data_IF_694695402270
#
_entry.id   IF_694695402270
#
_cell.length_a   1.000
_cell.length_b   1.000
_cell.length_c   1.000
_cell.angle_alpha   90.00
_cell.angle_beta   90.00
_cell.angle_gamma   90.00
#
_symmetry.space_group_name_H-M   'P 1'
#
loop_
_entity.id
_entity.type
_entity.pdbx_description
1 polymer ?
#
# COMPACT_ATOMS: atom_id res chain seq x y z
N UNK A 1 -37.33 -36.70 -47.30
CA UNK A 1 -37.68 -36.51 -46.02
C UNK A 1 -37.18 -35.70 -45.23
N UNK A 2 -37.31 -34.17 -45.13
CA UNK A 2 -36.17 -33.52 -44.39
C UNK A 2 -35.42 -33.25 -43.29
N UNK A 3 -33.97 -33.23 -43.20
CA UNK A 3 -33.43 -32.61 -41.73
C UNK A 3 -33.28 -31.46 -42.36
N UNK A 4 -34.24 -31.00 -40.95
CA UNK A 4 -33.72 -29.47 -40.58
C UNK A 4 -32.49 -29.34 -39.60
N UNK A 5 -31.30 -28.81 -40.07
CA UNK A 5 -30.09 -28.08 -39.32
C UNK A 5 -30.52 -26.98 -39.12
N UNK A 6 -30.76 -27.07 -37.18
CA UNK A 6 -30.50 -25.59 -36.48
C UNK A 6 -29.22 -25.51 -36.30
N UNK A 7 -28.74 -24.66 -36.67
CA UNK A 7 -27.71 -23.59 -36.10
C UNK A 7 -28.08 -22.67 -35.05
N UNK A 8 -27.33 -22.77 -33.90
CA UNK A 8 -27.70 -22.23 -32.82
C UNK A 8 -26.24 -21.01 -32.59
N UNK A 9 -26.01 -20.43 -33.15
CA UNK A 9 -24.71 -19.30 -33.12
C UNK A 9 -25.14 -18.37 -31.99
N UNK A 10 -24.26 -18.40 -30.52
CA UNK A 10 -24.06 -18.22 -29.55
C UNK A 10 -23.47 -16.48 -30.11
N UNK A 11 -23.84 -15.63 -29.47
CA UNK A 11 -23.06 -14.13 -29.79
C UNK A 11 -21.86 -14.24 -28.77
N UNK A 12 -20.52 -13.76 -29.11
CA UNK A 12 -19.38 -13.64 -28.83
C UNK A 12 -19.78 -12.31 -27.83
N UNK A 13 -19.29 -12.71 -26.42
CA UNK A 13 -19.66 -11.56 -24.91
C UNK A 13 -18.21 -10.51 -25.25
N UNK A 14 -17.66 -10.00 -26.39
CA UNK A 14 -16.90 -9.08 -26.46
C UNK A 14 -16.99 -7.98 -26.84
N UNK A 15 -17.69 -6.98 -25.74
CA UNK A 15 -17.99 -5.78 -25.93
C UNK A 15 -18.63 -5.22 -24.80
N UNK A 16 -18.08 -4.52 -24.00
CA UNK A 16 -18.22 -3.49 -23.11
C UNK A 16 -17.15 -3.25 -22.15
N UNK A 17 -16.26 -2.74 -22.76
CA UNK A 17 -15.49 -1.85 -21.99
C UNK A 17 -15.61 -0.25 -22.94
N UNK A 18 -16.49 0.14 -22.54
CA UNK A 18 -17.27 1.57 -23.29
C UNK A 18 -16.11 2.49 -22.35
N UNK A 19 -15.85 3.26 -22.92
CA UNK A 19 -15.03 4.74 -22.68
C UNK A 19 -15.47 5.23 -21.61
N UNK A 20 -15.44 5.33 -20.21
CA UNK A 20 -15.47 6.20 -19.23
C UNK A 20 -15.83 7.80 -19.82
N UNK A 21 -16.52 7.70 -20.22
CA UNK A 21 -16.84 9.31 -20.73
C UNK A 21 -16.24 10.21 -19.75
N UNK A 22 -15.53 11.01 -19.89
CA UNK A 22 -14.60 12.00 -18.74
C UNK A 22 -15.67 12.64 -17.93
N UNK A 23 -15.95 12.89 -16.71
CA UNK A 23 -17.14 13.27 -16.38
C UNK A 23 -16.59 15.10 -15.44
N UNK A 24 -17.08 16.24 -16.27
CA UNK A 24 -16.64 17.66 -16.13
C UNK A 24 -16.47 17.45 -14.70
N UNK A 25 -15.54 18.17 -14.55
CA UNK A 25 -14.58 19.04 -13.32
C UNK A 25 -15.61 19.11 -12.64
N UNK A 26 -15.82 19.11 -11.42
CA UNK A 26 -16.77 19.63 -10.34
C UNK A 26 -16.60 21.81 -10.24
N UNK A 27 -17.17 22.19 -11.18
CA UNK A 27 -17.49 23.48 -10.99
C UNK A 27 -17.73 24.54 -9.54
N UNK A 28 -17.92 24.16 -8.55
CA UNK A 28 -17.44 24.81 -7.19
C UNK A 28 -16.46 24.63 -6.39
N UNK A 29 -16.36 25.36 -5.43
CA UNK A 29 -14.82 25.62 -5.11
C UNK A 29 -14.63 24.12 -4.19
N UNK A 30 -13.41 23.69 -4.15
CA UNK A 30 -13.06 22.23 -4.09
C UNK A 30 -13.14 22.17 -2.64
N UNK A 31 -14.04 21.43 -1.64
CA UNK A 31 -13.92 21.14 -0.62
C UNK A 31 -12.43 20.96 0.36
N UNK A 32 -11.75 21.58 0.88
CA UNK A 32 -10.39 20.93 1.81
C UNK A 32 -10.79 20.94 3.46
N UNK A 33 -9.92 20.12 3.88
CA UNK A 33 -10.15 19.99 5.43
C UNK A 33 -10.04 17.83 5.25
N UNK A 34 -10.74 17.50 6.45
CA UNK A 34 -11.24 16.13 6.39
C UNK A 34 -12.07 16.11 5.72
N UNK A 35 -12.45 14.47 5.31
CA UNK A 35 -13.64 14.07 5.17
C UNK A 35 -13.89 12.55 5.81
N UNK A 36 -15.62 12.75 6.23
CA UNK A 36 -15.93 11.14 6.91
C UNK A 36 -15.53 10.43 5.75
N UNK A 37 -15.26 9.00 6.83
CA UNK A 37 -15.25 7.96 5.81
C UNK A 37 -15.94 7.78 4.56
N UNK A 38 -15.41 7.32 3.12
CA UNK A 38 -16.06 7.43 2.00
C UNK A 38 -16.36 5.88 1.84
N UNK A 39 -17.30 5.47 1.71
CA UNK A 39 -17.58 4.09 1.25
C UNK A 39 -16.91 3.93 -0.44
N UNK A 40 -15.84 3.27 -0.74
CA UNK A 40 -15.11 2.60 -1.79
C UNK A 40 -16.67 1.75 -2.80
N UNK A 41 -16.49 2.56 -3.65
CA UNK A 41 -17.56 2.27 -5.09
C UNK A 41 -17.25 1.17 -5.24
N UNK A 42 -16.11 0.56 -5.88
CA UNK A 42 -15.46 -0.61 -6.06
C UNK A 42 -16.24 -1.70 -5.41
N UNK A 43 -16.01 -1.37 -4.26
CA UNK A 43 -16.41 -2.71 -2.81
C UNK A 43 -16.81 -1.93 -1.83
N UNK A 44 -18.30 -1.84 -1.16
CA UNK A 44 -18.41 -0.73 -0.30
C UNK A 44 -18.24 -1.93 1.14
N UNK A 45 -17.74 -3.02 1.28
CA UNK A 45 -17.38 -3.31 2.03
C UNK A 45 -16.22 -2.56 2.65
N UNK A 46 -15.35 -1.45 2.00
CA UNK A 46 -13.90 -0.89 1.73
C UNK A 46 -14.45 0.28 2.17
N UNK A 47 -13.99 1.23 3.13
CA UNK A 47 -13.93 2.95 3.13
C UNK A 47 -12.47 3.15 2.98
N UNK A 48 -12.27 4.59 3.08
CA UNK A 48 -11.30 5.56 3.16
C UNK A 48 -11.54 6.97 3.12
N UNK A 49 -10.78 7.33 3.87
CA UNK A 49 -10.77 8.94 4.17
C UNK A 49 -9.88 10.03 3.87
N UNK A 50 -9.73 11.49 3.06
CA UNK A 50 -9.43 12.19 2.90
C UNK A 50 -8.67 13.38 4.08
N UNK A 51 -7.78 13.81 3.61
CA UNK A 51 -7.28 15.08 4.05
C UNK A 51 -6.98 16.01 2.91
N UNK A 52 -7.54 17.33 2.45
CA UNK A 52 -7.29 17.53 1.71
C UNK A 52 -6.96 19.43 2.03
N UNK A 53 -5.86 19.64 1.44
CA UNK A 53 -5.21 21.08 2.36
C UNK A 53 -5.64 22.61 1.44
N UNK A 54 -6.06 23.20 2.30
CA UNK A 54 -6.48 24.47 1.23
C UNK A 54 -6.01 24.96 0.41
N UNK A 55 -4.48 24.83 -0.01
CA UNK A 55 -3.58 24.81 -0.95
C UNK A 55 -3.24 23.82 -1.84
N UNK A 56 -3.54 23.26 -2.59
CA UNK A 56 -3.17 21.82 -3.46
C UNK A 56 -1.71 22.48 -4.83
N UNK A 57 -0.95 21.90 -4.17
CA UNK A 57 0.17 22.14 -5.20
C UNK A 57 -0.24 21.62 -6.60
N UNK A 58 -0.39 22.08 -7.76
CA UNK A 58 -0.70 22.07 -8.92
C UNK A 58 -2.02 22.05 -9.63
N UNK A 59 -2.23 22.35 -11.26
CA UNK A 59 -3.39 22.77 -11.41
C UNK A 59 -3.94 21.46 -12.03
N UNK A 60 -3.46 20.61 -12.28
CA UNK A 60 -4.03 19.10 -13.48
C UNK A 60 -3.75 17.77 -12.20
N UNK A 61 -2.56 18.10 -11.66
CA UNK A 61 -2.31 16.58 -10.54
C UNK A 61 -1.73 17.58 -9.91
N UNK A 62 -1.81 16.34 -8.50
CA UNK A 62 -1.38 17.01 -6.99
C UNK A 62 -0.75 16.15 -6.67
N UNK A 63 0.45 15.86 -5.57
CA UNK A 63 0.91 15.01 -4.91
C UNK A 63 -0.06 13.96 -4.25
N UNK A 64 -0.16 12.78 -4.11
CA UNK A 64 -0.51 11.85 -3.28
C UNK A 64 0.42 11.27 -2.18
N UNK A 65 -0.11 11.27 -0.71
CA UNK A 65 0.38 10.45 0.36
C UNK A 65 -0.31 8.83 0.40
N UNK A 66 -0.87 8.10 0.29
CA UNK A 66 -1.36 7.33 0.84
C UNK A 66 -0.52 6.54 2.56
N UNK A 67 -1.74 6.71 3.60
CA UNK A 67 -1.55 5.97 4.58
C UNK A 67 -1.70 4.84 5.27
N UNK A 68 -1.05 3.58 5.09
CA UNK A 68 -2.34 2.45 5.52
C UNK A 68 -2.19 2.33 7.01
N UNK A 69 -3.06 1.76 8.05
CA UNK A 69 -3.36 1.87 9.22
C UNK A 69 -3.00 0.40 9.37
N UNK A 70 -2.49 0.55 11.28
CA UNK A 70 -1.74 -1.12 11.22
C UNK A 70 -3.17 -1.75 11.87
N UNK A 71 -2.97 -3.02 12.60
CA UNK A 71 -4.10 -4.02 13.18
C UNK A 71 -4.97 -3.22 13.93
N UNK A 72 -5.11 -1.69 14.12
CA UNK A 72 -5.76 -1.45 15.15
C UNK A 72 -6.67 -0.51 14.69
N UNK A 73 -6.48 -0.31 13.59
CA UNK A 73 -7.47 0.15 12.20
C UNK A 73 -7.60 1.54 12.49
N UNK A 74 -6.38 2.62 12.97
CA UNK A 74 -7.00 3.88 13.28
C UNK A 74 -6.46 4.62 11.43
N UNK A 75 -7.90 4.71 11.21
CA UNK A 75 -7.63 5.47 9.81
C UNK A 75 -7.10 7.23 10.35
N UNK A 76 -8.38 7.51 11.14
CA UNK A 76 -8.11 8.85 11.39
C UNK A 76 -6.66 9.26 11.38
N UNK A 77 -6.35 8.48 12.58
CA UNK A 77 -4.67 8.80 13.28
C UNK A 77 -3.84 8.66 11.64
N UNK A 78 -4.03 7.78 11.43
CA UNK A 78 -3.31 7.47 10.22
C UNK A 78 -3.03 8.56 9.51
N UNK A 79 -4.23 8.76 8.70
CA UNK A 79 -4.49 10.18 7.71
C UNK A 79 -3.96 11.58 8.42
N UNK A 80 -3.94 11.87 9.59
CA UNK A 80 -3.79 13.10 10.51
C UNK A 80 -2.43 13.16 10.76
N UNK A 81 -1.80 11.99 10.74
CA UNK A 81 -0.28 11.75 11.33
C UNK A 81 0.64 12.96 9.75
N UNK A 82 -0.10 13.13 8.82
CA UNK A 82 0.28 13.22 7.43
C UNK A 82 -0.48 14.53 7.22
N UNK A 83 -1.03 15.30 7.89
CA UNK A 83 -2.35 16.04 7.45
C UNK A 83 -0.96 18.25 7.24
N UNK A 84 -0.32 17.86 8.58
CA UNK A 84 0.92 18.89 8.44
C UNK A 84 1.78 19.05 7.26
N UNK A 85 2.31 17.59 6.98
CA UNK A 85 3.40 17.30 5.65
C UNK A 85 2.32 17.85 4.59
N UNK A 86 1.10 17.38 4.75
CA UNK A 86 -0.16 17.82 3.05
C UNK A 86 -0.23 19.07 3.06
N UNK A 87 -0.61 19.95 4.07
CA UNK A 87 -0.24 21.32 4.21
C UNK A 87 0.68 21.81 3.44
N UNK A 88 2.07 21.32 3.89
CA UNK A 88 3.35 21.78 3.78
C UNK A 88 3.69 21.89 2.00
N UNK A 89 3.27 20.57 1.71
CA UNK A 89 3.57 20.02 0.47
C UNK A 89 2.13 20.37 -0.56
N UNK A 90 1.17 20.77 -0.31
CA UNK A 90 -0.01 20.67 -1.08
C UNK A 90 -0.51 19.54 -1.96
N UNK A 91 0.23 17.81 -1.11
CA UNK A 91 -0.47 17.35 -1.10
C UNK A 91 -1.58 16.72 -0.62
N UNK A 92 -2.41 15.82 -1.38
CA UNK A 92 -3.60 14.74 -0.51
C UNK A 92 -3.23 13.95 0.14
N UNK A 93 -4.15 13.68 1.40
CA UNK A 93 -3.44 12.18 1.78
C UNK A 93 -4.84 11.65 2.05
N UNK A 94 -4.47 9.92 1.41
CA UNK A 94 -5.81 9.28 1.60
C UNK A 94 -5.50 8.20 2.49
N UNK A 95 -6.25 7.75 3.76
CA UNK A 95 -5.97 6.62 4.32
C UNK A 95 -7.36 5.90 4.13
N UNK A 96 -7.10 4.51 3.73
CA UNK A 96 -7.84 3.45 3.35
C UNK A 96 -8.25 2.75 4.42
N UNK A 97 -9.52 2.33 4.87
CA UNK A 97 -10.03 1.39 5.82
C UNK A 97 -9.98 -0.08 5.01
N UNK A 98 -9.41 -1.19 5.81
CA UNK A 98 -10.04 -2.34 5.61
C UNK A 98 -10.29 -2.82 6.76
N UNK A 99 -11.60 -3.51 6.74
CA UNK A 99 -12.46 -3.32 8.11
C UNK A 99 -11.68 -5.52 8.76
N UNK A 100 -11.97 -5.27 9.90
CA UNK A 100 -11.46 -6.74 10.27
C UNK A 100 -12.47 -7.99 9.79
N UNK A 101 -12.23 -8.68 9.37
CA UNK A 101 -12.87 -9.96 8.84
C UNK A 101 -14.45 -10.07 7.91
N UNK A 102 -13.94 -8.65 7.04
CA UNK A 102 -14.81 -8.93 5.78
C UNK A 102 -15.90 -9.68 4.71
N UNK A 103 -15.11 -11.04 5.18
CA UNK A 103 -16.16 -12.70 5.20
C UNK A 103 -16.75 -12.83 5.82
N UNK A 104 -16.32 -12.67 6.71
CA UNK A 104 -17.35 -13.26 8.14
C UNK A 104 -16.58 -15.20 9.20
N UNK A 105 -15.62 -14.76 8.51
CA UNK A 105 -14.76 -16.31 8.29
C UNK A 105 -13.20 -15.90 9.72
N UNK A 106 -13.06 -14.56 10.34
CA UNK A 106 -12.29 -14.19 11.43
C UNK A 106 -11.24 -14.34 10.97
N UNK A 107 -10.96 -13.74 9.46
CA UNK A 107 -10.04 -13.22 9.15
C UNK A 107 -9.70 -11.63 9.61
N UNK A 108 -8.90 -11.62 10.50
CA UNK A 108 -8.33 -9.66 10.34
C UNK A 108 -7.10 -9.78 9.85
N UNK A 109 -6.68 -10.25 9.02
CA UNK A 109 -5.43 -10.31 8.24
C UNK A 109 -5.10 -9.70 7.10
N UNK A 110 -5.95 -10.10 6.75
CA UNK A 110 -6.34 -10.41 4.84
C UNK A 110 -5.81 -9.54 3.95
N UNK A 111 -5.70 -7.89 4.61
CA UNK A 111 -4.90 -6.88 3.78
C UNK A 111 -3.81 -7.03 3.90
N UNK A 112 -3.15 -7.53 5.60
CA UNK A 112 -1.49 -7.58 5.20
C UNK A 112 -0.79 -8.58 3.99
N UNK A 113 -1.88 -9.72 3.88
CA UNK A 113 -1.47 -10.58 2.38
C UNK A 113 -1.55 -9.72 1.01
N UNK A 114 -2.58 -9.14 0.99
CA UNK A 114 -2.79 -8.56 -0.38
C UNK A 114 -3.52 -9.39 -1.14
N UNK A 115 -4.29 -10.74 -0.41
CA UNK A 115 -5.38 -11.22 -0.99
C UNK A 115 -6.27 -11.96 -0.32
N UNK A 116 -7.69 -12.12 -0.21
CA UNK A 116 -8.75 -12.87 0.72
C UNK A 116 -9.81 -13.51 0.28
N UNK A 117 -9.91 -14.85 0.01
CA UNK A 117 -11.13 -15.35 -0.91
C UNK A 117 -11.43 -14.16 -2.61
N UNK A 118 -12.28 -13.55 -2.77
CA UNK A 118 -12.72 -12.80 -4.12
C UNK A 118 -11.68 -11.25 -3.63
N UNK A 119 -11.35 -10.64 -2.58
CA UNK A 119 -10.88 -9.63 -2.28
C UNK A 119 -9.48 -9.43 -2.87
N UNK A 120 -8.96 -8.07 -3.66
CA UNK A 120 -7.82 -7.61 -4.08
C UNK A 120 -7.45 -6.45 -3.17
N UNK A 121 -6.94 -6.83 -2.11
CA UNK A 121 -6.38 -5.36 -1.40
C UNK A 121 -5.62 -4.12 -2.19
N UNK A 122 -4.84 -4.50 -2.77
CA UNK A 122 -4.30 -3.74 -3.95
C UNK A 122 -5.05 -2.98 -4.82
N UNK A 123 -6.14 -3.96 -5.37
CA UNK A 123 -6.91 -3.42 -6.43
C UNK A 123 -7.56 -2.36 -5.87
N UNK A 124 -7.94 -2.96 -4.51
CA UNK A 124 -9.08 -1.86 -3.84
C UNK A 124 -8.42 -0.51 -3.39
N UNK A 125 -7.22 -0.49 -3.31
CA UNK A 125 -6.29 0.84 -2.47
C UNK A 125 -6.27 1.52 -3.86
N UNK A 126 -5.93 0.82 -5.36
CA UNK A 126 -6.11 1.22 -6.93
C UNK A 126 -7.10 2.44 -7.20
N UNK A 127 -8.49 1.55 -6.78
CA UNK A 127 -10.21 1.95 -6.83
C UNK A 127 -10.25 3.13 -5.76
N UNK A 128 -9.88 3.18 -4.36
CA UNK A 128 -10.06 3.94 -3.83
C UNK A 128 -8.90 5.28 -4.50
N UNK A 129 -7.94 5.27 -4.66
CA UNK A 129 -7.01 6.32 -5.44
C UNK A 129 -7.60 7.06 -6.60
N UNK A 130 -8.42 5.94 -7.40
CA UNK A 130 -9.26 6.36 -8.76
C UNK A 130 -10.59 7.29 -8.40
N UNK A 131 -11.33 6.91 -7.12
CA UNK A 131 -12.25 7.73 -6.66
C UNK A 131 -11.86 8.90 -6.03
N UNK A 132 -10.88 9.01 -5.24
CA UNK A 132 -10.20 10.65 -4.88
C UNK A 132 -9.81 11.55 -5.98
N UNK A 133 -9.29 10.81 -7.02
CA UNK A 133 -8.90 11.45 -8.23
C UNK A 133 -10.54 12.06 -8.76
N UNK A 134 -11.40 11.01 -9.08
CA UNK A 134 -12.33 11.54 -9.68
C UNK A 134 -13.33 13.06 -8.72
N UNK A 135 -13.39 12.68 -7.49
CA UNK A 135 -14.05 13.57 -6.34
C UNK A 135 -13.21 14.70 -6.39
N UNK A 136 -11.93 15.19 -6.16
CA UNK A 136 -11.18 16.36 -6.18
C UNK A 136 -11.07 16.66 -7.55
N UNK A 137 -11.20 16.70 -8.89
CA UNK A 137 -11.28 16.90 -10.35
C UNK A 137 -9.58 17.02 -10.53
N UNK A 138 -8.91 16.04 -10.10
CA UNK A 138 -7.22 16.19 -10.03
C UNK A 138 -6.45 14.94 -10.34
N UNK A 139 -5.61 14.74 -11.12
CA UNK A 139 -5.24 13.62 -10.86
C UNK A 139 -3.68 13.28 -9.97
N UNK A 140 -3.92 12.18 -9.95
CA UNK A 140 -2.32 11.73 -9.01
C UNK A 140 -1.67 10.87 -10.02
N UNK A 141 -0.26 11.19 -10.41
CA UNK A 141 0.85 10.44 -10.63
C UNK A 141 1.35 9.26 -10.44
N UNK A 142 2.42 9.48 -9.69
CA UNK A 142 2.66 8.38 -8.24
C UNK A 142 2.48 8.87 -7.69
N UNK A 143 2.39 7.86 -6.88
CA UNK A 143 2.37 8.44 -5.11
C UNK A 143 3.45 7.88 -3.94
N UNK A 144 2.88 8.65 -2.83
CA UNK A 144 3.82 8.53 -1.62
C UNK A 144 3.40 7.44 -1.03
N UNK A 145 4.11 5.94 -0.09
CA UNK A 145 2.99 5.28 0.40
C UNK A 145 3.42 4.80 1.84
N UNK A 146 2.82 4.65 2.59
CA UNK A 146 3.29 4.91 4.03
C UNK A 146 2.57 3.90 4.77
N UNK A 147 3.26 2.99 5.59
CA UNK A 147 2.65 2.04 6.18
C UNK A 147 3.25 1.75 7.58
N UNK A 148 2.57 1.31 8.61
CA UNK A 148 3.02 0.86 10.13
C UNK A 148 2.44 -0.57 10.58
N UNK A 149 3.51 -1.15 11.03
CA UNK A 149 3.06 -2.43 11.52
C UNK A 149 1.87 -3.22 10.15
N UNK A 150 1.04 -3.51 10.70
CA UNK A 150 0.07 -3.80 10.07
C UNK A 150 -0.15 -3.11 8.91
N UNK A 151 -0.07 -2.08 8.25
CA UNK A 151 0.01 -1.28 7.41
C UNK A 151 1.25 -1.04 6.27
N UNK A 152 2.82 -1.43 7.10
CA UNK A 152 3.89 -2.32 6.65
C UNK A 152 4.02 -3.24 5.72
N UNK A 153 2.77 -4.49 6.21
CA UNK A 153 2.82 -5.65 5.61
C UNK A 153 2.22 -5.59 4.21
N UNK A 154 1.39 -4.56 4.25
CA UNK A 154 0.61 -4.05 3.20
C UNK A 154 1.92 -3.28 2.29
N UNK A 155 2.68 -2.19 2.74
CA UNK A 155 2.97 -1.30 2.08
C UNK A 155 4.12 -1.91 1.33
N UNK A 156 5.24 -2.64 1.90
CA UNK A 156 5.91 -3.39 0.98
C UNK A 156 5.57 -4.96 0.61
N UNK A 157 4.45 -5.58 0.17
CA UNK A 157 4.20 -6.22 -0.72
C UNK A 157 3.27 -4.98 -2.01
N UNK A 158 2.48 -4.37 -1.69
CA UNK A 158 2.00 -3.11 -2.74
C UNK A 158 3.93 -2.81 -3.50
N UNK A 159 4.49 -2.77 -2.98
CA UNK A 159 5.73 -2.63 -3.65
C UNK A 159 6.50 -3.59 -4.51
N UNK A 160 5.87 -4.63 -4.26
CA UNK A 160 6.44 -5.94 -4.90
C UNK A 160 5.62 -5.82 -6.36
N UNK A 161 3.80 -5.44 -6.27
CA UNK A 161 2.75 -5.62 -7.00
C UNK A 161 2.54 -4.98 -7.88
N UNK A 162 3.16 -3.30 -7.02
CA UNK A 162 2.59 -2.44 -7.87
C UNK A 162 3.85 -1.04 -8.25
N UNK A 163 5.20 -1.58 -7.78
CA UNK A 163 6.16 -0.42 -7.94
C UNK A 163 6.21 0.67 -9.08
N UNK A 164 5.49 0.65 -9.91
CA UNK A 164 5.25 1.43 -11.25
C UNK A 164 4.12 2.97 -10.83
N UNK A 165 3.04 2.55 -9.64
CA UNK A 165 2.52 3.59 -9.13
C UNK A 165 3.36 4.23 -7.66
N UNK A 166 4.37 3.89 -7.50
CA UNK A 166 5.12 4.31 -6.07
C UNK A 166 6.11 5.60 -7.14
N UNK A 167 5.69 6.35 -6.01
CA UNK A 167 6.90 7.64 -5.87
C UNK A 167 8.06 7.06 -5.29
N UNK A 168 7.42 6.85 -3.82
CA UNK A 168 8.20 6.32 -2.59
C UNK A 168 7.73 5.48 -1.79
N UNK A 169 8.02 4.81 -0.90
CA UNK A 169 7.66 3.78 -0.03
C UNK A 169 8.45 4.03 1.64
N UNK A 170 7.56 4.03 2.35
CA UNK A 170 8.02 4.06 3.83
C UNK A 170 7.28 2.80 4.42
N UNK A 171 7.83 1.74 5.05
CA UNK A 171 8.14 0.53 5.69
C UNK A 171 8.25 0.36 7.25
N UNK A 172 7.43 1.14 8.18
CA UNK A 172 7.42 1.20 9.45
C UNK A 172 7.22 -0.40 10.43
N UNK A 173 8.22 -0.76 10.75
CA UNK A 173 8.24 -1.66 12.09
C UNK A 173 6.55 -2.98 11.41
N UNK A 174 7.18 -3.79 10.44
CA UNK A 174 6.28 -4.64 9.99
C UNK A 174 7.17 -5.83 10.94
N UNK A 175 5.90 -6.68 11.03
CA UNK A 175 5.50 -7.99 11.82
C UNK A 175 5.63 -8.65 10.93
N UNK A 176 5.83 -9.31 9.78
CA UNK A 176 6.21 -10.01 8.81
C UNK A 176 6.62 -9.40 7.53
N UNK A 177 7.47 -9.68 6.87
CA UNK A 177 7.78 -9.59 5.42
C UNK A 177 8.18 -10.63 4.22
N UNK A 178 7.84 -10.32 3.02
CA UNK A 178 7.89 -10.92 2.11
C UNK A 178 9.45 -10.70 1.07
N UNK A 179 10.22 -11.56 1.19
CA UNK A 179 11.26 -11.39 0.49
C UNK A 179 11.61 -11.60 -0.85
N UNK A 180 12.14 -10.82 -1.35
CA UNK A 180 12.47 -11.17 -3.14
C UNK A 180 13.21 -12.88 -2.77
N UNK A 181 12.32 -13.97 -3.34
CA UNK A 181 12.72 -15.40 -3.33
C UNK A 181 12.15 -15.80 -4.16
N UNK A 182 12.51 -16.57 -4.88
CA UNK A 182 11.81 -17.21 -6.13
C UNK A 182 11.92 -18.46 -6.01
N UNK A 183 12.71 -18.92 -4.96
CA UNK A 183 12.08 -20.44 -4.24
C UNK A 183 11.17 -20.79 -3.31
N UNK A 184 10.33 -19.45 -2.49
CA UNK A 184 9.74 -19.66 -1.54
C UNK A 184 7.96 -19.16 -1.60
N UNK A 185 7.37 -19.30 -1.46
CA UNK A 185 5.93 -19.23 -1.74
C UNK A 185 5.03 -17.79 -1.46
N UNK A 186 4.50 -17.65 -1.89
CA UNK A 186 3.75 -16.30 -1.31
C UNK A 186 3.02 -16.54 -0.23
N UNK A 187 3.37 -16.19 1.76
CA UNK A 187 3.80 -14.61 1.65
C UNK A 187 5.04 -14.57 1.70
N UNK A 188 5.98 -15.49 2.10
CA UNK A 188 7.28 -15.71 2.52
C UNK A 188 8.55 -14.95 1.18
N UNK A 189 7.93 -15.95 0.21
CA UNK A 189 8.89 -14.79 -1.20
C UNK A 189 8.05 -14.77 -2.02
N UNK A 190 8.75 -15.35 -3.68
CA UNK A 190 7.77 -14.41 -4.42
C UNK A 190 7.73 -15.87 -5.82
N UNK A 191 7.82 -16.59 -5.71
CA UNK A 191 7.87 -17.76 -6.37
C UNK A 191 6.67 -17.84 -7.32
N UNK A 192 5.15 -17.95 -6.32
CA UNK A 192 4.04 -18.15 -7.11
C UNK A 192 3.02 -16.81 -6.96
N UNK A 193 3.63 -15.64 -7.18
CA UNK A 193 3.42 -14.59 -7.10
C UNK A 193 2.62 -14.03 -8.54
N UNK A 194 3.30 -14.51 -10.14
CA UNK A 194 2.51 -14.23 -10.92
C UNK A 194 1.28 -15.36 -11.25
N UNK A 195 0.81 -16.57 -10.39
CA UNK A 195 -0.10 -17.30 -10.53
C UNK A 195 -1.12 -16.39 -9.80
N UNK A 196 -1.02 -15.98 -8.57
CA UNK A 196 -1.91 -15.10 -7.27
C UNK A 196 -2.46 -14.11 -7.62
N UNK A 197 -1.17 -13.55 -8.47
CA UNK A 197 -1.65 -11.67 -8.74
C UNK A 197 -1.61 -11.11 -9.58
N UNK A 198 -0.82 -12.09 -11.08
CA UNK A 198 -0.82 -11.71 -12.45
C UNK A 198 0.16 -11.16 -12.91
N UNK A 199 1.21 -10.93 -12.23
CA UNK A 199 2.40 -10.21 -12.10
C UNK A 199 3.69 -11.11 -11.46
N UNK A 200 5.11 -10.86 -12.03
CA UNK A 200 6.29 -11.58 -10.71
C UNK A 200 6.40 -9.93 -10.22
N UNK A 201 7.88 -9.94 -9.19
CA UNK A 201 8.20 -8.71 -9.27
C UNK A 201 9.14 -8.06 -10.81
N UNK A 202 8.78 -6.54 -10.72
CA UNK A 202 9.16 -5.97 -11.88
C UNK A 202 10.52 -5.12 -10.93
N UNK A 203 11.35 -5.78 -10.66
CA UNK A 203 12.79 -5.39 -10.51
C UNK A 203 12.99 -4.28 -10.66
N UNK A 204 13.26 -4.06 -11.96
CA UNK A 204 13.64 -2.62 -12.43
C UNK A 204 12.51 -1.89 -12.10
N UNK A 205 11.23 -1.71 -12.20
CA UNK A 205 10.54 -0.91 -11.86
C UNK A 205 11.42 -0.68 -10.30
N UNK A 206 11.05 -1.43 -9.22
CA UNK A 206 11.32 -1.45 -8.35
C UNK A 206 12.83 -0.27 -7.79
N UNK A 207 13.45 -0.22 -8.32
CA UNK A 207 14.86 0.16 -8.55
C UNK A 207 14.48 1.54 -8.49
N UNK A 208 13.47 1.94 -9.20
CA UNK A 208 13.02 3.05 -9.37
C UNK A 208 12.45 3.93 -8.39
N UNK A 209 11.95 3.04 -6.84
CA UNK A 209 11.23 3.50 -5.82
C UNK A 209 12.24 3.99 -5.09
N UNK A 210 12.18 4.89 -4.24
CA UNK A 210 13.33 5.20 -2.95
C UNK A 210 12.50 4.58 -2.17
N UNK A 211 13.07 3.63 -1.05
CA UNK A 211 12.43 2.77 0.04
C UNK A 211 13.32 3.55 1.35
N UNK A 212 11.61 3.32 2.33
CA UNK A 212 12.31 3.95 3.49
C UNK A 212 11.98 2.85 4.82
N UNK A 213 13.01 2.46 5.40
CA UNK A 213 12.76 1.63 6.67
C UNK A 213 12.88 1.98 7.53
N UNK A 214 11.72 2.15 8.72
CA UNK A 214 12.13 2.59 10.30
C UNK A 214 11.53 1.39 11.18
N UNK A 215 12.20 1.60 12.75
CA UNK A 215 12.31 0.97 13.52
C UNK A 215 12.29 1.48 14.91
N UNK A 216 11.97 1.57 16.05
CA UNK A 216 12.28 1.56 17.74
C UNK A 216 13.27 0.87 17.38
N UNK A 217 14.51 1.07 18.36
CA UNK A 217 15.29 0.24 18.66
C UNK A 217 15.07 -0.68 19.54
N UNK A 218 13.75 -0.04 20.79
CA UNK A 218 13.18 -1.29 21.28
C UNK A 218 12.08 -1.69 21.17
N UNK A 219 11.71 -2.09 20.03
CA UNK A 219 10.82 -2.84 19.57
C UNK A 219 11.29 -4.35 19.06
N UNK A 220 11.06 -5.01 20.51
CA UNK A 220 11.84 -6.27 20.83
C UNK A 220 10.54 -7.51 20.97
N UNK A 221 9.23 -6.99 21.14
CA UNK A 221 8.44 -8.25 21.03
C UNK A 221 7.80 -9.02 20.02
N UNK A 222 7.92 -10.31 20.66
CA UNK A 222 8.29 -11.40 19.40
C UNK A 222 6.63 -12.14 19.10
N UNK A 223 5.57 -12.22 20.39
CA UNK A 223 4.79 -13.53 20.23
C UNK A 223 3.99 -13.10 19.28
N UNK A 224 3.23 -11.63 19.30
CA UNK A 224 1.97 -11.00 18.88
C UNK A 224 2.29 -11.80 16.93
N UNK A 225 4.01 -11.42 16.71
CA UNK A 225 4.21 -11.85 15.35
C UNK A 225 4.84 -13.48 15.14
N UNK A 226 4.74 -14.47 16.14
CA UNK A 226 5.44 -15.41 15.46
C UNK A 226 4.20 -16.09 14.97
N UNK A 227 4.20 -16.63 13.51
CA UNK A 227 3.67 -17.56 12.91
C UNK A 227 3.79 -18.88 13.98
N UNK A 228 2.86 -19.46 14.27
CA UNK A 228 2.69 -20.91 14.92
C UNK A 228 2.36 -22.21 14.26
N UNK A 229 2.77 -22.87 13.80
CA UNK A 229 1.38 -24.18 13.25
C UNK A 229 0.41 -24.09 13.58
N UNK A 230 -0.71 -24.41 12.32
CA UNK A 230 -1.84 -24.21 12.72
C UNK A 230 -2.73 -23.02 12.48
N UNK A 231 -1.89 -22.02 12.84
CA UNK A 231 -2.21 -20.31 12.83
C UNK A 231 -2.53 -20.42 11.06
N UNK A 232 -3.52 -19.23 10.69
CA UNK A 232 -4.38 -19.23 9.08
C UNK A 232 -2.88 -18.68 8.48
N UNK A 233 -2.33 -17.76 8.81
CA UNK A 233 -0.80 -17.67 7.86
C UNK A 233 0.07 -18.42 8.23
N UNK A 234 0.58 -19.36 8.66
CA UNK A 234 1.79 -20.28 8.72
C UNK A 234 1.51 -20.99 7.83
N UNK A 235 3.33 -21.19 7.37
CA UNK A 235 3.50 -21.89 6.48
C UNK A 235 5.32 -22.07 6.82
N UNK A 236 5.92 -23.16 6.55
CA UNK A 236 7.52 -23.38 5.98
C UNK A 236 7.74 -21.93 5.91
N UNK A 237 9.32 -21.89 6.70
CA UNK A 237 9.75 -20.29 6.66
C UNK A 237 8.99 -19.06 7.20
N UNK A 238 8.22 -19.36 7.71
CA UNK A 238 7.24 -18.48 7.66
C UNK A 238 7.84 -17.16 9.21
N UNK A 239 8.57 -17.33 9.80
CA UNK A 239 9.71 -17.19 11.00
C UNK A 239 11.12 -16.76 10.71
N UNK A 240 11.88 -17.25 9.53
CA UNK A 240 12.89 -17.40 8.77
C UNK A 240 13.27 -15.69 9.13
N UNK A 241 12.81 -14.83 8.60
CA UNK A 241 13.22 -13.30 8.47
C UNK A 241 13.41 -12.80 9.94
N UNK A 242 13.52 -13.13 11.16
CA UNK A 242 13.53 -12.88 12.20
C UNK A 242 13.09 -13.01 13.60
N UNK A 243 13.66 -13.00 14.54
CA UNK A 243 12.50 -13.17 15.74
C UNK A 243 11.90 -12.30 15.98
N UNK A 244 12.27 -10.99 15.85
CA UNK A 244 11.34 -9.73 16.15
C UNK A 244 11.44 -8.96 15.12
N UNK A 245 10.95 -7.82 14.95
CA UNK A 245 10.56 -6.57 14.07
C UNK A 245 12.10 -5.94 13.63
N UNK A 246 12.77 -6.02 14.64
CA UNK A 246 14.34 -5.46 14.16
C UNK A 246 14.78 -6.34 13.34
N UNK A 247 15.16 -7.63 13.87
CA UNK A 247 15.60 -8.71 12.78
C UNK A 247 15.00 -9.17 11.09
N UNK A 248 13.32 -9.10 11.28
CA UNK A 248 12.63 -8.76 10.11
C UNK A 248 13.08 -7.67 9.17
N UNK A 249 12.83 -6.20 9.68
CA UNK A 249 13.29 -5.07 9.03
C UNK A 249 14.81 -5.08 8.42
N UNK A 250 15.62 -6.30 9.38
CA UNK A 250 16.92 -5.72 8.65
C UNK A 250 17.30 -6.83 7.68
N UNK A 251 16.14 -7.70 7.82
CA UNK A 251 16.20 -9.36 6.30
C UNK A 251 16.03 -8.41 5.16
N UNK A 252 14.69 -7.95 5.12
CA UNK A 252 13.90 -6.95 4.53
C UNK A 252 14.78 -6.02 3.46
N UNK A 253 15.59 -5.46 4.45
CA UNK A 253 16.52 -4.53 4.27
C UNK A 253 17.51 -4.79 3.35
N UNK A 254 18.41 -6.00 3.87
CA UNK A 254 19.35 -7.12 3.18
C UNK A 254 18.98 -7.47 1.62
N UNK A 255 17.60 -7.60 2.16
CA UNK A 255 17.36 -8.30 0.29
C UNK A 255 16.64 -7.40 -0.41
N UNK A 256 15.76 -6.18 -0.50
CA UNK A 256 16.35 -4.84 -1.20
C UNK A 256 17.40 -4.45 -1.67
N UNK A 257 18.73 -4.42 -0.98
CA UNK A 257 19.31 -3.98 -1.61
C UNK A 257 20.68 -5.31 -2.28
N UNK A 258 20.49 -5.99 -1.78
CA UNK A 258 20.95 -7.13 -2.66
C UNK A 258 19.73 -7.18 -4.10
N UNK A 259 19.27 -6.41 -4.53
CA UNK A 259 18.67 -6.70 -5.74
C UNK A 259 18.32 -5.13 -6.20
N UNK A 260 19.43 -4.70 -5.54
CA UNK A 260 19.42 -3.06 -6.58
C UNK A 260 18.70 -1.59 -6.01
N UNK A 261 18.30 -2.00 -5.15
CA UNK A 261 16.82 -0.77 -4.03
C UNK A 261 17.43 0.04 -3.45
N UNK A 262 17.32 1.18 -3.49
CA UNK A 262 18.04 2.17 -2.78
C UNK A 262 16.97 2.53 -1.33
N UNK A 263 17.44 2.08 -0.23
CA UNK A 263 17.16 2.28 1.13
C UNK A 263 17.69 2.88 1.91
N UNK A 264 17.06 3.71 2.30
CA UNK A 264 17.09 4.72 3.80
C UNK A 264 16.55 3.72 4.92
N UNK A 265 17.59 3.92 6.28
CA UNK A 265 17.17 2.87 7.20
C UNK A 265 17.53 3.44 8.05
N UNK A 266 16.09 4.13 9.22
CA UNK A 266 16.10 4.96 10.30
C UNK A 266 15.93 4.10 11.66
N UNK A 267 16.96 3.87 12.41
CA UNK A 267 16.71 2.86 14.04
C UNK A 267 16.37 4.36 14.83
N UNK A 268 15.37 4.46 15.31
CA UNK A 268 14.94 5.27 16.11
C UNK A 268 15.16 5.27 17.72
N UNK A 269 16.16 5.64 18.55
CA UNK A 269 16.37 5.62 19.78
C UNK A 269 15.44 5.64 20.90
N UNK A 270 15.30 4.72 21.95
CA UNK A 270 14.31 4.57 23.08
C UNK A 270 12.70 4.56 22.65
N UNK A 271 12.36 4.53 21.06
CA UNK A 271 11.31 3.74 20.82
C UNK A 271 11.07 2.82 20.58
N UNK A 272 9.84 2.59 21.11
CA UNK A 272 9.43 0.88 20.83
C UNK A 272 8.67 0.44 19.81
N UNK A 273 7.52 -0.01 19.64
CA UNK A 273 6.27 -0.37 18.45
C UNK A 273 5.47 1.03 18.76
N UNK A 274 6.02 2.49 17.78
CA UNK A 274 5.57 3.39 18.19
C UNK A 274 5.31 4.27 17.04
N UNK A 275 3.82 4.62 16.68
CA UNK A 275 3.40 4.66 15.36
C UNK A 275 3.82 6.31 15.02
N UNK A 276 3.75 7.27 16.16
CA UNK A 276 3.75 8.39 16.03
C UNK A 276 5.53 8.78 15.76
N UNK A 277 6.69 8.42 16.26
CA UNK A 277 7.76 8.17 16.21
C UNK A 277 8.22 7.46 14.60
N UNK A 278 7.66 6.85 14.37
CA UNK A 278 7.90 6.35 12.54
C UNK A 278 7.36 7.06 11.74
N UNK A 279 6.03 7.83 12.11
CA UNK A 279 5.75 8.77 11.22
C UNK A 279 6.50 10.14 10.86
N UNK A 280 7.23 10.93 12.02
CA UNK A 280 8.00 11.18 11.95
C UNK A 280 8.96 11.60 11.04
N UNK A 281 9.86 10.15 11.17
CA UNK A 281 11.06 9.71 10.31
C UNK A 281 10.10 9.64 8.78
N UNK A 282 9.00 9.40 8.37
CA UNK A 282 8.48 9.25 7.29
C UNK A 282 8.19 10.72 6.68
N UNK A 283 7.91 11.41 7.52
CA UNK A 283 7.46 12.90 6.78
C UNK A 283 9.02 13.31 6.15
N UNK A 284 9.88 13.06 6.93
CA UNK A 284 11.20 13.50 6.67
C UNK A 284 11.42 12.67 5.67
N UNK A 285 11.29 11.60 5.26
CA UNK A 285 11.63 10.78 4.03
C UNK A 285 10.85 11.46 2.98
N UNK A 286 9.84 11.45 2.80
CA UNK A 286 9.35 12.09 2.01
C UNK A 286 9.62 13.64 1.72
N UNK A 287 9.31 14.08 2.80
CA UNK A 287 9.98 15.37 2.53
C UNK A 287 11.23 15.64 1.41
N UNK A 288 12.30 15.00 1.66
CA UNK A 288 13.19 14.81 0.71
C UNK A 288 13.05 14.40 -0.70
N UNK A 289 11.68 13.41 -0.63
CA UNK A 289 11.32 13.02 -2.00
C UNK A 289 10.62 13.79 -2.79
N UNK A 290 9.98 14.93 -2.03
CA UNK A 290 9.09 15.38 -2.84
C UNK A 290 9.40 17.35 -2.37
N UNK A 291 10.64 17.25 -2.01
CA UNK A 291 11.14 18.70 -2.07
C UNK A 291 11.84 19.22 -3.56
N UNK A 292 11.83 20.48 -3.98
CA UNK A 292 12.63 20.77 -4.88
C UNK A 292 14.29 20.87 -4.67
N UNK A 293 13.92 19.53 -5.90
CA UNK A 293 15.97 20.00 -7.02
C UNK A 293 16.68 19.07 -6.37
N UNK A 294 16.41 17.83 -5.04
CA UNK A 294 17.01 16.56 -5.35
C UNK A 294 16.37 15.25 -5.91
N UNK A 295 17.56 14.47 -6.46
CA UNK A 295 17.02 13.03 -6.69
C UNK A 295 17.85 12.56 -5.32
N UNK A 296 16.98 12.17 -4.45
CA UNK A 296 17.83 11.68 -3.11
C UNK A 296 18.94 10.56 -3.18
N UNK A 297 19.92 11.23 -2.58
CA UNK A 297 21.36 9.95 -2.16
C UNK A 297 21.23 9.28 -1.33
N UNK A 298 19.99 8.26 -1.76
CA UNK A 298 20.67 6.85 -0.98
C UNK A 298 21.29 5.91 -1.38
N UNK A 299 22.53 5.86 -0.51
CA UNK A 299 23.35 4.50 -0.82
C UNK A 299 22.61 2.79 -1.58
N UNK A 300 23.11 2.96 -2.48
CA UNK A 300 22.68 1.59 -2.71
C UNK A 300 23.42 -0.13 -1.86
#
# INVERSE_FOLDING_TARGET
>A
MAKADLETGSPTTRQALGEAAARPAPTGPRRSGTTPLLSCRADPRFSYSLFIPPRLRGTERVPLLVSVHGSLRGVESSRDAFADFARWHGAVVLAPLFPADPLGDGNEDGYKYMAEGDIRYDRLLLAMVAEAEARIGLGFDRFCLAGFSGGAHFAHRFLLLHPERLRAVSIGAPGSVTLIDPKRGWWVGTRDMERLFGRAPDLEAMRRVPVHLAIGDSDLETASITHRPGSRHWMADANRAGANRIARLTSLRRNLQAHGLAVRHDIIPGAAHDFAAVAERARDFFHDVLGPGRAPAFSA
#
